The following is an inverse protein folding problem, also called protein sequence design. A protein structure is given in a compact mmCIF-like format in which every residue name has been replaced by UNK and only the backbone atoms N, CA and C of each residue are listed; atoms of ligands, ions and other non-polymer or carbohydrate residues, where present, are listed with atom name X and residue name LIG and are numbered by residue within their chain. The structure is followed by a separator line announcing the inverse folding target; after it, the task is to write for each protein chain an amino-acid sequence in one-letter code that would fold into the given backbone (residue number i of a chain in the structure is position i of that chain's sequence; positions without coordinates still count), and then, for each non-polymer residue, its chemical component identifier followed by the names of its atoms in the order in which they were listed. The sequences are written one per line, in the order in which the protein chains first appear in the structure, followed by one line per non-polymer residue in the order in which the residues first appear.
data_IF_936016115509
#
_entry.id   IF_936016115509
#
_cell.length_a   1.000
_cell.length_b   1.000
_cell.length_c   1.000
_cell.angle_alpha   90.00
_cell.angle_beta   90.00
_cell.angle_gamma   90.00
#
_symmetry.space_group_name_H-M   'P 1'
#
loop_
_entity.id
_entity.type
_entity.pdbx_description
1 polymer ?
#
# COMPACT_ATOMS: atom_id res chain seq x y z
N UNK A 1 -13.83 -20.39 -2.26
CA UNK A 1 -13.91 -19.51 -3.34
C UNK A 1 -14.64 -18.47 -3.25
N UNK A 2 -14.55 -17.65 -3.10
CA UNK A 2 -15.31 -16.33 -3.06
C UNK A 2 -14.94 -14.88 -3.76
N UNK A 3 -15.69 -13.72 -3.65
CA UNK A 3 -15.41 -12.62 -4.73
C UNK A 3 -15.53 -11.20 -3.28
N UNK A 4 -14.41 -10.72 -3.92
CA UNK A 4 -14.81 -9.24 -3.29
C UNK A 4 -15.30 -8.13 -4.37
N UNK A 5 -16.31 -7.52 -4.08
CA UNK A 5 -16.81 -6.11 -4.53
C UNK A 5 -16.84 -4.69 -3.74
N UNK A 6 -16.00 -3.93 -4.78
CA UNK A 6 -15.19 -2.49 -4.63
C UNK A 6 -15.60 -1.75 -5.85
N UNK A 7 -15.57 -0.29 -6.00
CA UNK A 7 -15.60 0.69 -6.70
C UNK A 7 -14.27 1.82 -7.04
N UNK A 8 -13.47 1.21 -6.24
CA UNK A 8 -12.42 2.47 -5.99
C UNK A 8 -10.82 1.05 -5.88
N UNK A 9 -9.87 2.16 -5.98
CA UNK A 9 -8.47 1.50 -5.92
C UNK A 9 -7.27 1.75 -5.01
N UNK A 10 -8.04 2.21 -3.75
CA UNK A 10 -7.31 2.65 -2.91
C UNK A 10 -6.26 3.90 -2.61
N UNK A 11 -6.39 4.52 -3.13
CA UNK A 11 -5.58 5.27 -3.62
C UNK A 11 -5.79 6.67 -2.35
N UNK A 12 -5.82 6.25 -1.43
CA UNK A 12 -6.36 7.14 -0.31
C UNK A 12 -5.14 8.16 0.13
N UNK A 13 -6.16 9.82 0.31
CA UNK A 13 -5.16 10.26 1.09
C UNK A 13 -5.35 10.88 2.79
N UNK A 14 -4.78 10.38 3.39
CA UNK A 14 -4.89 10.27 4.66
C UNK A 14 -5.78 11.77 5.48
N UNK A 15 -5.29 12.66 4.64
CA UNK A 15 -5.85 13.92 5.17
C UNK A 15 -7.03 14.21 4.47
N UNK A 16 -7.68 13.35 3.63
CA UNK A 16 -8.74 13.90 2.97
C UNK A 16 -10.33 13.00 3.12
N UNK A 17 -10.24 12.39 4.41
CA UNK A 17 -10.82 11.45 4.84
C UNK A 17 -12.31 12.38 5.04
N UNK A 18 -13.46 11.50 5.03
CA UNK A 18 -15.06 12.14 5.90
C UNK A 18 -15.03 11.67 6.86
N UNK A 19 -15.55 12.86 7.26
CA UNK A 19 -15.96 13.64 8.95
C UNK A 19 -17.56 13.18 9.02
N UNK A 20 -17.81 12.12 10.05
CA UNK A 20 -18.96 11.79 9.88
C UNK A 20 -19.51 12.31 10.96
N UNK A 21 -20.51 12.64 11.24
CA UNK A 21 -21.52 12.67 12.26
C UNK A 21 -23.27 12.59 11.98
N UNK A 22 -23.94 12.76 12.81
CA UNK A 22 -25.16 12.34 13.27
C UNK A 22 -26.03 13.20 11.67
N UNK A 23 -25.75 14.34 11.43
CA UNK A 23 -25.78 15.06 10.07
C UNK A 23 -25.24 14.74 9.07
N UNK A 24 -23.89 14.46 9.20
CA UNK A 24 -22.77 13.79 8.11
C UNK A 24 -23.03 12.77 7.77
N UNK A 25 -24.11 12.02 6.75
CA UNK A 25 -24.01 10.56 6.83
C UNK A 25 -23.51 10.38 5.65
N UNK A 26 -22.98 8.99 5.23
CA UNK A 26 -22.25 8.81 4.42
C UNK A 26 -22.58 7.68 3.74
N UNK A 27 -23.33 7.10 2.33
CA UNK A 27 -23.37 6.12 1.60
C UNK A 27 -22.93 5.84 0.16
N UNK A 28 -22.80 4.46 0.02
CA UNK A 28 -22.43 3.46 -0.42
C UNK A 28 -23.12 2.43 -1.47
N UNK A 29 -22.98 2.81 -2.49
CA UNK A 29 -23.78 2.06 -3.67
C UNK A 29 -22.98 0.68 -4.30
N UNK A 30 -23.26 -0.77 -3.86
CA UNK A 30 -22.21 -1.62 -4.78
C UNK A 30 -23.82 -2.65 -5.23
N UNK A 31 -23.17 -2.96 -5.94
CA UNK A 31 -24.44 -4.45 -6.91
C UNK A 31 -23.28 -5.48 -7.02
N UNK A 32 -24.56 -5.82 -6.62
CA UNK A 32 -23.95 -7.89 -5.74
C UNK A 32 -24.94 -8.69 -6.35
N UNK A 33 -24.53 -10.42 -6.38
CA UNK A 33 -25.46 -11.44 -7.11
C UNK A 33 -26.17 -11.64 -5.70
N UNK A 34 -27.06 -12.58 -6.58
CA UNK A 34 -27.90 -12.86 -5.40
C UNK A 34 -26.90 -13.93 -4.11
N UNK A 35 -26.89 -13.92 -3.02
CA UNK A 35 -25.90 -14.60 -1.56
C UNK A 35 -26.89 -14.94 -1.26
N UNK A 36 -26.73 -16.39 -0.34
CA UNK A 36 -27.37 -17.14 0.92
C UNK A 36 -26.16 -17.52 2.02
N UNK A 37 -24.95 -16.95 1.82
CA UNK A 37 -23.99 -17.36 2.65
C UNK A 37 -23.36 -15.90 3.28
N UNK A 38 -23.06 -15.89 4.67
CA UNK A 38 -22.72 -14.78 5.45
C UNK A 38 -21.91 -13.92 4.30
N UNK A 39 -21.71 -12.61 4.18
CA UNK A 39 -20.86 -11.91 3.80
C UNK A 39 -20.05 -10.95 4.62
N UNK A 40 -19.09 -10.60 4.19
CA UNK A 40 -17.91 -9.61 4.96
C UNK A 40 -18.02 -8.29 4.43
N UNK A 41 -18.28 -7.34 5.29
CA UNK A 41 -18.18 -6.30 5.42
C UNK A 41 -16.91 -5.39 5.70
N UNK A 42 -16.13 -4.73 4.87
CA UNK A 42 -14.96 -3.83 5.50
C UNK A 42 -15.18 -2.77 4.89
N UNK A 43 -14.75 -2.08 6.32
CA UNK A 43 -14.21 -1.02 6.48
C UNK A 43 -13.18 -0.18 6.39
N UNK A 44 -12.43 0.65 6.07
CA UNK A 44 -11.85 1.60 6.27
C UNK A 44 -11.86 2.96 6.81
N UNK A 45 -11.92 3.11 8.06
CA UNK A 45 -12.03 3.99 9.19
C UNK A 45 -10.77 4.05 10.29
N UNK A 46 -11.08 5.13 10.67
CA UNK A 46 -10.11 6.09 11.72
C UNK A 46 -11.56 6.43 12.51
N UNK A 47 -11.61 6.33 14.08
CA UNK A 47 -11.99 6.85 15.52
C UNK A 47 -10.90 8.22 15.75
N UNK A 48 -11.23 8.83 16.20
CA UNK A 48 -10.76 10.05 16.85
C UNK A 48 -10.46 9.70 18.80
N UNK A 49 -9.46 10.27 18.44
CA UNK A 49 -8.84 10.39 20.12
C UNK A 49 -10.06 10.66 21.05
N UNK A 50 -10.68 9.70 22.43
CA UNK A 50 -11.47 10.58 22.99
C UNK A 50 -12.62 10.22 22.66
N UNK A 51 -13.29 8.99 21.43
CA UNK A 51 -14.80 9.17 21.15
C UNK A 51 -15.11 7.99 21.61
N UNK A 52 -16.22 8.10 22.29
CA UNK A 52 -16.85 6.75 22.68
C UNK A 52 -17.88 6.23 21.54
N UNK A 53 -18.34 7.26 20.61
CA UNK A 53 -19.92 6.93 19.79
C UNK A 53 -19.91 6.13 19.33
N UNK A 54 -20.32 5.26 19.12
CA UNK A 54 -20.12 4.07 17.78
C UNK A 54 -19.89 4.57 16.00
N UNK A 55 -19.83 3.68 15.47
CA UNK A 55 -19.94 4.17 13.67
C UNK A 55 -21.04 3.24 14.05
N UNK A 56 -22.62 3.63 13.04
CA UNK A 56 -23.69 2.44 12.73
C UNK A 56 -23.22 2.44 11.38
N UNK A 57 -23.86 1.26 10.98
CA UNK A 57 -23.75 0.55 10.02
C UNK A 57 -25.25 0.30 9.52
N UNK A 58 -25.93 1.32 8.48
CA UNK A 58 -27.14 0.12 8.07
C UNK A 58 -26.67 -0.13 6.60
N UNK A 59 -27.34 -1.49 6.16
CA UNK A 59 -27.90 -2.02 5.34
C UNK A 59 -28.84 -2.08 4.15
N UNK A 60 -29.37 -1.64 3.01
CA UNK A 60 -30.64 -1.38 2.94
C UNK A 60 -31.67 -1.13 3.71
N UNK A 61 -31.34 -0.05 4.45
CA UNK A 61 -32.29 0.58 5.76
C UNK A 61 -31.82 -0.27 6.88
N UNK A 62 -31.60 -1.07 6.73
CA UNK A 62 -31.63 -2.03 7.90
C UNK A 62 -30.77 -1.90 8.47
N UNK A 63 -30.72 -1.91 10.07
CA UNK A 63 -29.58 -1.60 11.27
C UNK A 63 -28.70 -3.08 11.07
N UNK A 64 -27.68 -3.11 11.05
CA UNK A 64 -26.37 -4.09 10.81
C UNK A 64 -26.00 -4.24 12.29
N UNK A 65 -25.19 -3.28 12.73
CA UNK A 65 -24.51 -2.88 14.02
C UNK A 65 -23.97 -1.67 14.07
N UNK A 66 -23.57 -1.58 15.37
CA UNK A 66 -23.14 -0.43 15.95
C UNK A 66 -21.36 -0.50 16.00
N UNK A 67 -20.63 -0.17 15.32
CA UNK A 67 -19.21 -0.69 15.70
C UNK A 67 -18.22 0.58 16.82
N UNK A 68 -17.43 -0.10 17.77
CA UNK A 68 -17.35 0.20 18.74
C UNK A 68 -15.51 1.14 18.18
N UNK A 69 -15.30 2.08 18.65
CA UNK A 69 -13.70 2.50 18.52
C UNK A 69 -12.97 1.78 18.83
N UNK A 70 -11.89 1.09 18.11
CA UNK A 70 -10.70 0.30 18.77
C UNK A 70 -9.19 0.96 18.52
N UNK A 71 -9.14 1.73 17.05
CA UNK A 71 -8.12 2.38 17.15
C UNK A 71 -7.72 3.72 16.79
N UNK A 72 -6.71 4.65 16.71
CA UNK A 72 -6.52 5.88 16.56
C UNK A 72 -5.50 6.44 15.18
N UNK A 73 -5.25 4.96 14.33
CA UNK A 73 -5.14 4.82 12.86
C UNK A 73 -6.28 4.72 11.91
N UNK A 74 -6.14 4.86 10.78
CA UNK A 74 -7.30 4.02 9.95
C UNK A 74 -6.40 2.74 10.09
N UNK A 75 -8.23 2.18 10.05
CA UNK A 75 -8.05 0.02 10.19
C UNK A 75 -8.96 -0.17 9.36
N UNK A 76 -8.82 -1.15 9.22
CA UNK A 76 -9.70 -2.25 8.42
C UNK A 76 -11.02 -2.69 9.72
N UNK A 77 -11.96 -2.15 9.77
CA UNK A 77 -13.38 -3.24 10.28
C UNK A 77 -13.49 -4.10 9.44
N UNK A 78 -14.12 -5.09 9.96
CA UNK A 78 -14.64 -6.57 9.23
C UNK A 78 -15.58 -6.97 10.39
N UNK A 79 -16.94 -6.92 9.65
CA UNK A 79 -18.11 -6.89 10.05
C UNK A 79 -18.86 -8.13 9.44
N UNK A 80 -19.34 -9.18 9.85
CA UNK A 80 -19.94 -10.29 9.13
C UNK A 80 -21.76 -10.01 9.23
N UNK A 81 -21.89 -10.27 8.19
CA UNK A 81 -23.51 -9.34 7.69
C UNK A 81 -24.46 -10.92 7.33
N UNK A 82 -25.29 -11.12 7.62
CA UNK A 82 -26.30 -11.92 7.55
C UNK A 82 -26.76 -11.37 5.73
N UNK A 83 -27.11 -12.60 5.02
CA UNK A 83 -27.70 -12.95 3.83
C UNK A 83 -28.72 -11.77 3.61
N UNK A 84 -29.63 -12.08 4.68
CA UNK A 84 -31.02 -11.70 4.50
C UNK A 84 -30.93 -10.09 4.77
N UNK A 85 -30.06 -9.46 5.05
CA UNK A 85 -30.24 -7.87 4.89
C UNK A 85 -29.54 -7.50 3.44
N UNK A 86 -29.09 -8.63 2.81
CA UNK A 86 -28.69 -8.12 1.32
C UNK A 86 -29.58 -8.39 0.28
N UNK A 87 -29.80 -7.98 -0.89
CA UNK A 87 -30.28 -8.53 -2.22
C UNK A 87 -29.36 -8.48 -3.28
N UNK A 88 -30.08 -9.66 -4.46
CA UNK A 88 -29.76 -9.52 -5.66
C UNK A 88 -29.37 -7.97 -6.40
N UNK A 89 -28.14 -7.49 -6.84
CA UNK A 89 -28.78 -5.81 -7.74
C UNK A 89 -27.83 -5.01 -6.61
N UNK A 90 -28.77 -3.66 -6.68
CA UNK A 90 -27.87 -2.67 -6.21
C UNK A 90 -27.99 -3.04 -4.46
N UNK A 91 -27.31 -2.77 -3.86
CA UNK A 91 -26.86 -2.56 -2.08
C UNK A 91 -26.42 -1.55 -1.57
N UNK A 92 -27.16 -0.72 -0.54
CA UNK A 92 -26.70 0.70 -0.29
C UNK A 92 -26.05 0.80 0.93
N UNK A 93 -25.16 1.07 1.83
CA UNK A 93 -24.33 0.90 2.79
C UNK A 93 -24.64 2.34 3.22
N UNK A 94 -24.98 2.52 4.34
CA UNK A 94 -25.15 3.99 5.18
C UNK A 94 -24.03 3.91 6.32
N UNK A 95 -23.26 4.65 6.93
CA UNK A 95 -22.74 4.87 7.83
C UNK A 95 -22.79 6.15 8.83
N UNK A 96 -23.12 6.36 9.65
CA UNK A 96 -22.77 7.82 10.82
C UNK A 96 -22.67 7.45 11.62
N UNK A 97 -22.42 8.55 13.00
CA UNK A 97 -22.16 8.52 14.30
C UNK A 97 -22.72 9.11 15.22
N UNK A 98 -23.10 9.10 16.15
CA UNK A 98 -24.09 10.20 17.23
C UNK A 98 -23.20 11.50 17.66
N UNK A 99 -22.00 11.74 17.14
CA UNK A 99 -21.61 13.02 17.43
C UNK A 99 -22.07 13.73 16.69
N UNK A 100 -22.56 15.63 17.00
CA UNK A 100 -22.46 16.28 15.84
C UNK A 100 -21.55 17.13 15.34
N UNK A 101 -20.74 16.94 15.96
CA UNK A 101 -19.42 17.23 15.54
C UNK A 101 -18.40 16.39 14.64
N UNK A 102 -17.46 17.02 13.43
CA UNK A 102 -16.65 16.38 13.12
C UNK A 102 -14.76 15.86 14.42
N UNK A 103 -15.43 15.08 15.06
CA UNK A 103 -14.64 14.55 16.01
C UNK A 103 -14.78 13.33 16.76
N UNK A 104 -15.49 12.17 15.57
CA UNK A 104 -15.63 11.00 16.38
C UNK A 104 -15.08 10.27 15.13
N UNK A 105 -15.57 10.05 14.01
CA UNK A 105 -15.15 9.00 12.83
C UNK A 105 -14.59 9.65 11.57
N UNK A 106 -13.33 9.33 11.20
CA UNK A 106 -12.98 10.06 9.74
C UNK A 106 -13.04 8.41 8.81
N UNK A 107 -14.21 8.07 7.53
CA UNK A 107 -14.19 7.68 6.68
C UNK A 107 -13.09 7.81 5.83
N UNK A 108 -12.18 6.79 5.23
CA UNK A 108 -11.51 6.77 4.43
C UNK A 108 -11.95 6.68 2.39
N UNK A 109 -11.56 7.72 1.86
CA UNK A 109 -11.36 8.21 0.35
C UNK A 109 -10.86 7.85 -0.74
N UNK A 110 -11.14 7.82 -1.30
CA UNK A 110 -10.51 7.68 -2.83
C UNK A 110 -11.08 9.00 -3.94
N UNK A 111 -10.03 10.38 -3.91
CA UNK A 111 -10.49 11.13 -4.91
C UNK A 111 -9.89 11.12 -6.18
N UNK A 112 -11.05 11.69 -7.10
CA UNK A 112 -11.18 12.23 -8.14
C UNK A 112 -11.85 11.13 -9.64
N UNK A 113 -13.13 10.73 -8.58
CA UNK A 113 -13.87 9.95 -9.59
C UNK A 113 -14.62 10.86 -10.31
N UNK A 114 -14.97 10.56 -11.65
CA UNK A 114 -15.96 10.92 -12.58
C UNK A 114 -17.59 10.75 -12.18
N UNK A 115 -17.62 9.65 -11.87
CA UNK A 115 -19.56 9.44 -11.43
C UNK A 115 -18.63 8.31 -10.56
N UNK A 116 -18.80 8.75 -8.95
CA UNK A 116 -18.73 7.95 -7.95
C UNK A 116 -20.08 7.45 -7.73
N UNK A 117 -19.71 5.92 -6.87
CA UNK A 117 -20.91 5.11 -6.26
C UNK A 117 -21.30 5.43 -4.73
N UNK A 118 -20.83 6.63 -4.34
CA UNK A 118 -20.56 7.07 -3.14
C UNK A 118 -21.44 8.42 -3.13
N UNK A 119 -22.23 8.57 -2.11
CA UNK A 119 -23.09 9.77 -1.82
C UNK A 119 -22.74 10.12 0.27
N UNK A 120 -22.55 11.63 0.15
CA UNK A 120 -22.84 12.21 1.03
C UNK A 120 -24.27 13.32 1.73
N UNK A 121 -24.65 13.32 2.90
CA UNK A 121 -25.94 13.84 3.06
C UNK A 121 -24.73 14.91 4.36
N UNK A 122 -25.93 16.02 4.13
CA UNK A 122 -25.41 17.18 5.57
C UNK A 122 -26.91 17.24 6.37
N UNK A 123 -27.89 16.54 6.01
CA UNK A 123 -29.12 16.97 6.62
C UNK A 123 -29.92 15.39 7.19
N UNK A 124 -29.30 14.31 8.27
CA UNK A 124 -29.47 13.24 8.51
C UNK A 124 -29.78 12.65 7.27
N UNK A 125 -29.98 12.41 5.94
CA UNK A 125 -30.00 11.61 5.46
C UNK A 125 -31.31 11.68 4.40
N UNK A 126 -32.00 12.91 4.80
CA UNK A 126 -32.69 13.58 3.88
C UNK A 126 -32.26 14.21 2.33
N UNK A 127 -31.54 14.57 2.17
CA UNK A 127 -30.20 14.65 0.78
C UNK A 127 -29.13 14.04 0.40
N UNK A 128 -28.94 13.97 -0.74
CA UNK A 128 -27.86 13.01 -0.81
C UNK A 128 -26.75 14.34 -2.68
N UNK A 129 -26.07 13.61 -2.34
CA UNK A 129 -24.76 14.25 -2.88
C UNK A 129 -23.53 13.76 -3.28
N UNK A 130 -22.93 13.49 -4.67
CA UNK A 130 -21.76 12.73 -4.91
C UNK A 130 -20.87 13.42 -5.42
N UNK A 131 -20.56 15.03 -4.94
CA UNK A 131 -19.63 15.79 -5.16
C UNK A 131 -19.35 16.74 -3.60
N UNK A 132 -18.61 17.64 -3.98
CA UNK A 132 -18.31 18.40 -2.67
C UNK A 132 -17.70 17.21 -1.57
N UNK A 133 -17.71 16.37 -2.03
CA UNK A 133 -17.16 15.46 -0.49
C UNK A 133 -16.00 15.39 0.38
N UNK A 134 -15.79 14.93 1.23
CA UNK A 134 -14.25 15.12 2.60
C UNK A 134 -14.79 16.37 3.00
N UNK A 135 -13.72 16.18 4.06
CA UNK A 135 -13.83 17.18 5.19
C UNK A 135 -13.86 18.81 4.85
N UNK A 136 -13.21 19.09 3.48
CA UNK A 136 -13.23 20.65 2.98
C UNK A 136 -14.06 20.67 2.01
N UNK A 137 -14.97 19.61 1.32
CA UNK A 137 -16.06 19.73 0.70
C UNK A 137 -15.47 19.57 -0.73
N UNK A 138 -14.19 19.14 -1.64
CA UNK A 138 -13.87 19.46 -2.51
C UNK A 138 -13.25 18.54 -3.45
N UNK A 139 -13.33 17.78 -3.51
CA UNK A 139 -13.58 16.23 -4.23
C UNK A 139 -14.97 15.46 -4.63
N UNK A 140 -14.44 14.94 -5.87
CA UNK A 140 -15.73 13.80 -6.01
C UNK A 140 -14.88 12.24 -5.81
N UNK A 141 -15.56 11.95 -5.00
CA UNK A 141 -14.52 10.61 -4.20
C UNK A 141 -15.61 9.39 -4.05
N UNK A 142 -14.73 8.47 -4.07
CA UNK A 142 -15.44 6.96 -3.30
C UNK A 142 -14.66 6.48 -2.29
N UNK A 143 -15.84 6.11 -1.23
CA UNK A 143 -15.73 5.71 0.30
C UNK A 143 -14.93 3.94 0.08
N UNK A 144 -14.14 4.24 0.60
CA UNK A 144 -13.10 2.30 0.97
C UNK A 144 -13.83 1.99 1.40
N UNK A 145 -15.00 1.26 1.10
CA UNK A 145 -15.97 0.02 1.39
C UNK A 145 -16.18 -1.26 0.56
N UNK A 146 -15.86 -2.27 1.33
CA UNK A 146 -15.75 -3.60 0.53
C UNK A 146 -16.96 -4.32 0.89
N UNK A 147 -17.17 -5.12 -0.23
CA UNK A 147 -18.20 -6.83 0.24
C UNK A 147 -17.17 -7.26 -0.25
N UNK A 148 -17.10 -8.88 0.15
CA UNK A 148 -16.60 -9.89 0.20
C UNK A 148 -17.91 -10.81 0.48
N UNK A 149 -18.53 -11.72 -0.78
CA UNK A 149 -19.54 -12.83 -0.71
C UNK A 149 -18.81 -14.28 -0.79
N UNK A 150 -19.56 -15.43 -0.97
CA UNK A 150 -19.41 -16.39 -1.30
C UNK A 150 -19.11 -16.74 -2.94
N UNK A 151 -20.14 -15.94 -3.64
CA UNK A 151 -20.21 -16.34 -4.88
C UNK A 151 -19.55 -15.60 -5.84
N UNK A 152 -19.02 -16.13 -6.53
CA UNK A 152 -17.94 -15.77 -7.66
C UNK A 152 -16.06 -16.37 -7.01
N UNK A 153 -15.62 -15.42 -7.93
CA UNK A 153 -13.98 -15.78 -7.92
C UNK A 153 -13.16 -14.47 -8.12
N UNK A 154 -12.63 -14.04 -7.54
CA UNK A 154 -11.52 -13.09 -7.60
C UNK A 154 -10.73 -12.78 -8.61
N UNK A 155 -10.73 -11.64 -9.77
CA UNK A 155 -10.06 -12.17 -10.82
C UNK A 155 -8.25 -12.77 -10.78
N UNK A 156 -7.93 -13.52 -11.61
CA UNK A 156 -6.35 -13.91 -11.29
C UNK A 156 -5.44 -12.74 -11.05
N UNK A 157 -4.57 -12.42 -10.31
CA UNK A 157 -3.29 -11.71 -10.12
C UNK A 157 -3.16 -11.25 -11.36
N UNK A 158 -3.26 -9.56 -11.50
CA UNK A 158 -2.34 -9.04 -12.75
C UNK A 158 -1.15 -9.33 -12.84
N UNK A 159 -0.61 -9.77 -14.05
CA UNK A 159 1.13 -9.67 -14.47
C UNK A 159 1.66 -8.07 -14.27
N UNK A 160 2.95 -8.32 -13.38
CA UNK A 160 4.23 -7.33 -13.48
C UNK A 160 3.85 -6.45 -14.86
N UNK A 161 3.57 -5.11 -14.51
CA UNK A 161 4.06 -3.66 -15.39
C UNK A 161 4.89 -3.31 -15.72
N UNK A 162 5.76 -3.41 -16.39
CA UNK A 162 7.34 -2.36 -16.42
C UNK A 162 7.24 -1.23 -17.27
N UNK A 163 7.96 -0.29 -16.81
CA UNK A 163 8.44 0.87 -17.50
C UNK A 163 8.65 0.93 -19.08
N UNK A 164 7.92 1.89 -20.11
CA UNK A 164 8.55 1.84 -21.14
C UNK A 164 10.10 2.40 -21.67
N UNK A 165 10.68 1.72 -22.04
CA UNK A 165 12.38 1.53 -22.12
C UNK A 165 12.56 2.89 -22.68
N UNK A 166 11.10 3.33 -23.67
CA UNK A 166 11.51 4.39 -24.75
C UNK A 166 11.07 5.77 -23.58
N UNK A 167 11.07 5.78 -22.35
CA UNK A 167 10.30 6.98 -21.86
C UNK A 167 11.19 7.59 -21.74
N UNK A 168 11.63 8.93 -21.93
CA UNK A 168 12.37 9.50 -21.92
C UNK A 168 12.87 10.02 -20.64
N UNK A 169 11.73 10.29 -19.40
CA UNK A 169 12.07 10.04 -18.40
C UNK A 169 12.61 8.67 -17.54
N UNK A 170 12.71 7.52 -17.93
CA UNK A 170 13.74 6.23 -17.70
C UNK A 170 15.01 6.63 -18.20
N UNK A 171 15.08 6.77 -19.87
CA UNK A 171 16.48 7.71 -20.27
C UNK A 171 17.12 8.73 -19.19
N UNK A 172 16.23 9.54 -18.59
CA UNK A 172 16.65 10.83 -17.80
C UNK A 172 17.13 10.49 -16.56
N UNK A 173 16.90 9.33 -16.14
CA UNK A 173 16.87 8.78 -14.65
C UNK A 173 18.05 8.31 -14.63
N UNK A 174 18.55 7.41 -16.03
CA UNK A 174 19.66 6.35 -16.33
C UNK A 174 21.13 7.27 -16.37
N UNK A 175 20.91 9.00 -16.55
CA UNK A 175 21.89 10.07 -16.49
C UNK A 175 22.40 9.93 -15.40
N UNK A 176 21.58 9.91 -14.65
CA UNK A 176 21.79 10.20 -12.98
C UNK A 176 22.08 9.12 -11.85
N UNK A 177 22.27 8.05 -12.18
CA UNK A 177 22.74 6.57 -11.51
C UNK A 177 24.77 6.48 -11.93
N UNK A 178 24.67 6.16 -10.02
CA UNK A 178 26.22 5.56 -10.19
C UNK A 178 26.97 4.74 -11.32
N UNK A 179 27.97 5.18 -11.83
CA UNK A 179 28.61 4.77 -12.23
C UNK A 179 28.82 3.01 -12.75
N UNK A 180 28.88 2.44 -11.25
CA UNK A 180 29.01 1.29 -11.30
C UNK A 180 27.78 0.00 -11.36
N UNK A 181 26.62 1.30 -11.49
CA UNK A 181 25.29 0.28 -12.28
C UNK A 181 24.98 0.13 -12.95
N UNK A 182 25.87 1.07 -13.92
CA UNK A 182 25.84 1.07 -14.98
C UNK A 182 26.40 0.29 -16.03
N UNK A 183 27.89 0.16 -15.64
CA UNK A 183 29.00 -0.66 -15.81
C UNK A 183 28.70 -2.29 -16.28
N UNK A 184 28.89 -2.56 -16.98
CA UNK A 184 29.22 -4.44 -16.83
C UNK A 184 29.52 -5.12 -15.35
N UNK A 185 28.75 -6.12 -14.70
CA UNK A 185 29.17 -6.56 -13.75
C UNK A 185 27.90 -7.17 -13.77
N UNK A 186 27.73 -8.18 -12.57
CA UNK A 186 27.35 -9.00 -11.93
C UNK A 186 25.79 -8.40 -11.39
N UNK A 187 24.18 -8.93 -11.27
CA UNK A 187 23.54 -8.43 -10.91
C UNK A 187 23.30 -7.72 -9.31
N UNK A 188 23.93 -8.55 -8.53
CA UNK A 188 24.51 -8.47 -7.10
C UNK A 188 25.09 -6.75 -7.38
N UNK A 189 26.11 -6.87 -7.96
CA UNK A 189 26.98 -5.45 -7.74
C UNK A 189 26.57 -4.63 -8.47
N UNK A 190 25.61 -4.69 -9.21
CA UNK A 190 24.37 -3.77 -10.20
C UNK A 190 24.02 -2.68 -8.81
N UNK A 191 22.80 -4.15 -8.51
CA UNK A 191 22.15 -3.89 -7.37
C UNK A 191 22.71 -3.14 -5.95
N UNK A 192 23.76 -3.59 -5.53
CA UNK A 192 24.66 -3.14 -4.27
C UNK A 192 24.92 -1.88 -4.81
N UNK A 193 25.69 -1.38 -5.60
CA UNK A 193 25.96 -0.07 -6.26
C UNK A 193 24.49 1.16 -5.96
N UNK A 194 23.54 0.39 -6.62
CA UNK A 194 22.33 1.31 -6.35
C UNK A 194 21.90 1.42 -4.76
N UNK A 195 21.48 0.00 -4.37
CA UNK A 195 20.89 0.14 -2.80
C UNK A 195 21.84 1.06 -1.94
N UNK A 196 23.33 1.07 -2.08
CA UNK A 196 24.19 1.76 -1.69
C UNK A 196 24.19 3.39 -1.36
N UNK A 197 24.01 3.98 -3.15
CA UNK A 197 23.53 4.61 -3.49
C UNK A 197 22.23 5.14 -3.07
N UNK A 198 21.22 4.88 -2.72
CA UNK A 198 19.72 5.28 -2.38
C UNK A 198 19.64 5.21 -1.03
N UNK A 199 20.48 4.34 -0.37
CA UNK A 199 20.38 4.63 1.21
C UNK A 199 21.40 5.65 1.78
N UNK A 200 22.31 5.95 1.33
CA UNK A 200 22.94 7.55 1.21
C UNK A 200 22.94 8.53 0.92
N UNK A 201 21.09 8.52 -0.03
CA UNK A 201 21.17 9.75 -0.92
C UNK A 201 20.33 10.97 0.41
N UNK A 202 19.37 9.99 1.21
CA UNK A 202 18.87 11.16 1.78
C UNK A 202 18.01 10.36 3.20
N UNK A 203 17.89 11.62 4.60
CA UNK A 203 17.34 11.28 5.33
C UNK A 203 15.96 10.37 5.61
N UNK A 204 15.49 9.32 6.26
CA UNK A 204 14.53 8.60 6.17
C UNK A 204 13.69 9.54 7.03
N UNK A 205 12.70 10.09 6.20
CA UNK A 205 11.72 10.79 6.64
C UNK A 205 10.29 10.48 6.82
N UNK A 206 9.46 9.78 8.00
CA UNK A 206 8.47 9.40 8.56
C UNK A 206 7.07 10.51 8.80
N UNK A 207 5.63 9.63 8.78
CA UNK A 207 4.77 10.53 9.32
C UNK A 207 4.75 11.56 10.53
N UNK A 208 5.90 11.01 11.37
CA UNK A 208 5.52 11.96 12.53
C UNK A 208 6.83 12.83 12.43
N UNK A 209 7.30 13.17 11.33
CA UNK A 209 8.07 14.58 11.21
C UNK A 209 7.80 15.34 9.87
N UNK A 210 6.97 14.88 9.03
CA UNK A 210 6.44 15.00 7.95
C UNK A 210 4.60 15.12 7.76
N UNK A 211 3.84 15.86 7.21
CA UNK A 211 2.71 15.52 7.13
C UNK A 211 2.47 15.14 4.67
N UNK A 212 3.42 15.45 4.28
CA UNK A 212 3.47 15.33 2.98
C UNK A 212 3.85 14.47 2.25
N UNK A 213 3.67 13.57 1.64
CA UNK A 213 4.19 12.29 0.95
C UNK A 213 4.94 12.88 -0.35
N UNK A 214 6.12 12.64 -0.32
CA UNK A 214 7.00 12.88 -1.96
C UNK A 214 5.69 11.74 -2.98
N UNK A 215 5.76 11.70 -4.13
CA UNK A 215 5.79 10.87 -5.01
C UNK A 215 6.41 9.94 -5.24
N UNK A 216 5.88 8.76 -5.84
CA UNK A 216 6.54 7.57 -6.23
C UNK A 216 7.09 7.67 -7.60
N UNK A 217 8.16 8.85 -7.59
CA UNK A 217 8.83 9.59 -8.89
C UNK A 217 10.23 9.35 -8.88
N UNK A 218 11.21 8.69 -8.72
CA UNK A 218 12.46 8.25 -8.84
C UNK A 218 13.32 9.85 -8.75
N UNK A 219 12.74 10.41 -9.93
CA UNK A 219 13.34 12.03 -9.98
C UNK A 219 13.41 13.05 -9.01
N UNK A 220 11.80 12.99 -8.83
CA UNK A 220 11.69 13.69 -8.04
C UNK A 220 12.15 13.52 -6.63
N UNK A 221 12.02 12.07 -6.16
CA UNK A 221 12.76 11.85 -4.30
C UNK A 221 14.29 12.68 -4.81
N UNK A 222 14.87 12.04 -5.71
CA UNK A 222 16.05 12.55 -5.58
C UNK A 222 16.46 14.13 -5.81
N UNK A 223 15.48 15.14 -6.01
CA UNK A 223 15.82 16.17 -5.78
C UNK A 223 14.87 16.87 -4.49
N UNK A 224 13.77 15.91 -4.08
CA UNK A 224 13.32 16.56 -2.55
C UNK A 224 13.87 16.17 -1.65
N UNK A 225 14.34 15.03 -1.76
CA UNK A 225 13.97 14.21 -0.28
C UNK A 225 15.63 14.26 0.49
N UNK A 226 16.88 14.56 -0.55
CA UNK A 226 18.04 15.66 0.07
C UNK A 226 18.04 17.07 0.40
N UNK A 227 17.32 17.45 -0.05
CA UNK A 227 17.22 18.84 0.39
C UNK A 227 15.76 19.00 1.58
N UNK A 228 15.35 18.11 1.84
CA UNK A 228 14.19 18.22 2.57
C UNK A 228 13.23 19.27 2.31
N UNK A 229 12.39 19.24 1.45
CA UNK A 229 12.18 20.42 0.61
C UNK A 229 11.28 19.68 -0.55
N UNK A 230 10.07 19.39 -0.48
CA UNK A 230 9.25 19.48 -1.62
C UNK A 230 7.66 20.29 -2.12
N UNK A 231 6.74 19.74 -1.99
CA UNK A 231 5.43 20.77 -2.43
C UNK A 231 5.44 21.43 -1.38
N UNK A 232 5.09 23.08 -2.00
CA UNK A 232 5.10 24.31 -1.30
C UNK A 232 6.36 24.64 -0.26
N UNK A 233 7.03 24.04 -0.40
CA UNK A 233 8.27 24.03 0.37
C UNK A 233 8.64 23.35 1.59
N UNK A 234 7.63 22.56 1.74
CA UNK A 234 7.08 21.66 3.03
C UNK A 234 7.88 20.55 3.11
N UNK A 235 8.68 20.14 4.29
CA UNK A 235 9.53 18.79 4.34
C UNK A 235 8.38 17.41 3.63
N UNK A 236 9.35 16.45 2.81
CA UNK A 236 8.36 15.79 2.21
C UNK A 236 8.30 14.09 3.10
N UNK A 237 7.59 13.73 3.67
CA UNK A 237 7.86 12.14 3.58
C UNK A 237 8.40 11.50 2.52
N UNK A 238 9.64 10.79 3.15
CA UNK A 238 10.40 10.08 2.10
C UNK A 238 11.30 8.78 2.92
N UNK A 239 10.34 7.69 3.05
CA UNK A 239 10.29 6.99 3.98
C UNK A 239 10.60 5.33 3.14
N UNK A 240 10.77 4.05 3.91
CA UNK A 240 11.16 2.55 2.90
C UNK A 240 10.49 2.75 1.79
N UNK A 241 9.17 3.31 1.22
CA UNK A 241 8.27 3.01 0.30
C UNK A 241 9.23 3.64 -1.36
N UNK A 242 9.62 5.12 -0.54
CA UNK A 242 10.03 5.70 -1.79
C UNK A 242 11.68 4.91 -1.58
N UNK A 243 11.93 4.95 -1.19
CA UNK A 243 13.70 4.29 -1.31
C UNK A 243 13.30 2.78 -2.66
N UNK A 244 12.46 2.27 -2.42
CA UNK A 244 12.48 0.82 -2.91
C UNK A 244 11.56 1.37 -4.45
N UNK A 245 10.51 2.66 -4.63
CA UNK A 245 10.28 2.70 -5.31
C UNK A 245 11.20 3.54 -6.57
N UNK A 246 12.22 4.16 -5.64
CA UNK A 246 13.68 4.55 -6.62
C UNK A 246 14.16 3.80 -7.17
N UNK A 247 14.60 2.41 -6.63
CA UNK A 247 15.54 1.20 -6.87
C UNK A 247 14.83 0.56 -8.08
N UNK A 248 13.29 0.46 -7.60
CA UNK A 248 12.87 -0.20 -9.00
C UNK A 248 12.65 0.60 -10.05
N UNK A 249 12.19 1.91 -10.00
CA UNK A 249 12.74 2.53 -11.27
C UNK A 249 14.31 2.29 -11.51
N UNK A 250 15.35 3.21 -11.30
CA UNK A 250 17.06 2.27 -11.13
C UNK A 250 16.79 1.56 -11.66
N UNK A 251 16.17 0.35 -11.11
CA UNK A 251 16.95 -1.03 -11.68
C UNK A 251 16.93 -1.57 -13.17
N UNK A 252 15.09 -0.57 -13.58
CA UNK A 252 14.76 -0.92 -15.00
C UNK A 252 15.16 -0.01 -15.59
N UNK A 253 15.86 1.29 -15.73
CA UNK A 253 16.56 2.09 -16.03
C UNK A 253 18.03 1.62 -16.17
N UNK A 254 18.57 0.07 -15.60
CA UNK A 254 20.25 -0.27 -16.00
C UNK A 254 19.18 -1.84 -16.96
N UNK A 255 18.37 -1.84 -17.14
CA UNK A 255 17.61 -3.21 -18.09
C UNK A 255 17.84 -4.40 -16.70
N UNK A 256 17.28 -3.84 -15.57
CA UNK A 256 17.15 -5.25 -14.55
C UNK A 256 15.80 -4.86 -14.41
N UNK A 257 15.02 -5.95 -14.50
CA UNK A 257 13.76 -6.41 -14.45
C UNK A 257 13.76 -6.32 -12.53
N UNK A 258 12.69 -5.40 -12.07
CA UNK A 258 12.70 -5.41 -10.41
C UNK A 258 11.16 -4.73 -10.05
N UNK A 259 10.75 -5.36 -9.05
CA UNK A 259 9.30 -5.08 -8.98
C UNK A 259 9.26 -4.17 -7.47
N UNK A 260 8.43 -3.53 -6.58
CA UNK A 260 8.13 -3.48 -5.49
C UNK A 260 7.08 -4.45 -4.40
N UNK A 261 7.59 -4.48 -3.91
CA UNK A 261 7.03 -5.65 -2.43
C UNK A 261 6.90 -4.93 -1.01
N UNK A 262 5.66 -5.39 -0.91
CA UNK A 262 5.12 -5.12 0.64
C UNK A 262 5.62 -6.11 1.83
N UNK A 263 6.04 -6.02 2.63
CA UNK A 263 5.97 -6.86 3.99
C UNK A 263 5.36 -6.31 4.89
N UNK A 264 4.60 -7.34 5.64
CA UNK A 264 3.88 -7.19 7.02
C UNK A 264 3.86 -8.13 8.42
N UNK A 265 3.67 -8.14 8.98
CA UNK A 265 3.08 -9.04 10.35
C UNK A 265 1.56 -9.34 10.24
N UNK A 266 0.86 -7.99 9.95
CA UNK A 266 -0.61 -8.01 9.73
C UNK A 266 -1.20 -7.30 8.96
N UNK A 267 -2.36 -7.45 8.24
CA UNK A 267 -3.07 -6.48 7.44
C UNK A 267 -3.50 -5.17 8.56
N UNK A 268 -3.81 -4.66 9.49
CA UNK A 268 -3.63 -3.70 10.41
C UNK A 268 -2.99 -3.80 11.37
N UNK A 269 -1.39 -3.76 11.36
CA UNK A 269 -0.44 -3.51 11.89
C UNK A 269 0.50 -2.62 11.74
N UNK A 270 0.88 -2.22 12.35
CA UNK A 270 2.67 -1.40 12.56
C UNK A 270 3.87 -1.89 11.84
N UNK A 271 4.29 -3.06 11.92
CA UNK A 271 5.20 -3.50 11.54
C UNK A 271 5.59 -3.81 10.07
N UNK A 272 4.80 -2.57 9.63
CA UNK A 272 5.05 -2.93 7.50
C UNK A 272 6.49 -2.46 7.62
N UNK A 273 7.27 -3.20 6.44
CA UNK A 273 7.91 -2.58 5.23
C UNK A 273 7.62 -2.70 4.12
N UNK A 274 8.50 -1.86 3.42
CA UNK A 274 8.48 -1.81 2.04
C UNK A 274 10.05 -1.81 1.50
N UNK A 275 9.84 -2.69 0.12
CA UNK A 275 11.30 -3.11 -0.07
C UNK A 275 11.27 -3.76 -1.64
N UNK A 276 12.15 -3.69 -2.59
CA UNK A 276 12.00 -4.25 -3.69
C UNK A 276 12.92 -6.02 -3.59
N UNK A 277 11.96 -6.33 -5.17
CA UNK A 277 12.68 -7.57 -5.29
C UNK A 277 13.10 -7.14 -6.74
N UNK A 278 14.43 -8.06 -7.13
CA UNK A 278 15.02 -7.81 -8.72
C UNK A 278 15.31 -9.12 -9.34
N UNK A 279 15.36 -9.37 -10.53
CA UNK A 279 15.15 -11.03 -10.77
C UNK A 279 16.56 -11.16 -11.36
N UNK A 280 17.47 -12.34 -10.51
CA UNK A 280 18.68 -12.69 -10.73
C UNK A 280 18.59 -13.62 -12.16
N UNK A 281 18.77 -13.56 -13.54
CA UNK A 281 18.84 -14.41 -14.28
C UNK A 281 19.75 -15.63 -14.39
N UNK A 282 20.96 -15.43 -14.07
CA UNK A 282 22.14 -16.45 -13.20
C UNK A 282 21.61 -17.88 -12.74
N UNK A 283 20.40 -17.27 -11.42
CA UNK A 283 19.96 -18.11 -10.99
C UNK A 283 18.09 -18.36 -10.73
N UNK A 284 17.85 -17.66 -11.58
CA UNK A 284 16.80 -17.72 -12.58
C UNK A 284 15.51 -17.39 -11.11
N UNK A 285 15.88 -16.73 -10.02
CA UNK A 285 15.01 -16.67 -9.01
C UNK A 285 15.23 -14.67 -8.80
N UNK A 286 13.59 -14.15 -8.49
CA UNK A 286 13.50 -12.97 -7.53
C UNK A 286 14.72 -13.21 -6.60
N UNK A 287 15.31 -11.70 -5.85
CA UNK A 287 15.73 -11.41 -4.57
C UNK A 287 15.57 -10.43 -4.13
N UNK A 288 15.26 -10.45 -2.84
CA UNK A 288 14.48 -9.06 -1.84
C UNK A 288 15.94 -8.42 -1.72
N UNK A 289 15.86 -6.85 -1.61
CA UNK A 289 16.69 -5.67 -1.21
C UNK A 289 16.07 -4.59 -0.87
N UNK A 290 16.66 -4.48 0.42
CA UNK A 290 16.00 -3.18 1.11
C UNK A 290 16.98 -2.31 1.10
N UNK A 291 16.21 -1.08 0.26
CA UNK A 291 17.62 0.00 0.02
C UNK A 291 17.48 1.08 0.66
N UNK A 292 16.30 1.09 1.65
CA UNK A 292 16.22 2.11 2.86
C UNK A 292 17.30 1.40 3.57
N UNK A 293 17.62 0.45 3.82
CA UNK A 293 18.56 0.23 5.41
C UNK A 293 19.91 -0.54 4.94
N UNK A 294 19.95 -0.52 3.28
CA UNK A 294 21.00 -1.25 2.25
C UNK A 294 21.48 -2.10 3.14
N UNK A 295 20.01 -3.20 2.88
CA UNK A 295 20.28 -4.35 3.15
C UNK A 295 19.83 -5.62 2.06
N UNK A 296 21.21 -6.67 1.73
CA UNK A 296 20.89 -8.04 0.99
C UNK A 296 20.73 -8.78 1.96
N UNK A 297 19.78 -9.64 1.55
CA UNK A 297 19.59 -11.15 2.22
C UNK A 297 20.30 -12.30 1.35
N UNK A 298 21.34 -12.92 2.13
CA UNK A 298 22.41 -13.60 1.90
C UNK A 298 22.73 -14.95 2.40
N UNK A 299 22.31 -16.27 1.79
CA UNK A 299 22.54 -17.51 1.97
C UNK A 299 23.38 -18.47 1.55
N UNK A 300 24.55 -18.64 2.15
CA UNK A 300 25.69 -19.46 1.48
C UNK A 300 26.29 -18.90 0.45
N UNK A 301 26.40 -17.48 0.50
CA UNK A 301 26.82 -17.10 -1.19
C UNK A 301 25.77 -16.86 -1.77
N UNK A 302 24.65 -17.44 -1.68
CA UNK A 302 23.56 -16.94 -2.97
C UNK A 302 22.40 -15.91 -2.14
N UNK A 303 22.21 -14.81 -2.66
CA UNK A 303 20.87 -14.02 -2.91
C UNK A 303 19.06 -14.62 -2.55
N UNK A 304 18.92 -14.45 -1.48
CA UNK A 304 17.28 -14.89 -0.98
C UNK A 304 16.62 -14.25 -1.48
N UNK A 305 15.41 -14.87 -1.97
CA UNK A 305 13.64 -15.00 -2.44
C UNK A 305 13.09 -14.75 -1.22
N UNK A 306 12.27 -13.51 -1.46
CA UNK A 306 10.99 -13.30 -0.06
C UNK A 306 10.60 -14.68 0.37
N UNK A 307 10.11 -15.88 -0.14
CA UNK A 307 10.47 -17.04 0.31
C UNK A 307 10.82 -17.83 1.49
N UNK A 308 12.59 -17.98 1.22
CA UNK A 308 13.57 -18.02 1.84
C UNK A 308 13.79 -17.11 2.94
N UNK A 309 13.34 -15.63 2.87
CA UNK A 309 13.75 -15.11 4.08
C UNK A 309 12.18 -15.09 4.99
N UNK A 310 11.49 -15.45 4.49
CA UNK A 310 10.34 -16.01 5.61
C UNK A 310 10.16 -17.48 6.16
N UNK A 311 11.05 -17.96 5.78
CA UNK A 311 11.41 -19.23 6.24
C UNK A 311 12.22 -19.10 7.25
N UNK A 312 13.39 -17.98 7.31
CA UNK A 312 14.58 -18.19 7.99
C UNK A 312 13.65 -17.31 9.47
N UNK A 313 12.63 -16.75 9.39
CA UNK A 313 12.05 -16.54 10.35
C UNK A 313 12.21 -14.77 10.92
N UNK A 314 12.48 -15.46 12.50
CA UNK A 314 13.57 -14.63 13.53
C UNK A 314 15.25 -15.16 13.71
N UNK A 315 15.48 -15.94 12.22
CA UNK A 315 17.08 -15.85 11.93
C UNK A 315 17.59 -15.08 11.04
N UNK A 316 16.57 -14.32 10.17
CA UNK A 316 16.79 -13.58 9.50
C UNK A 316 17.79 -12.43 9.56
N UNK A 317 18.24 -11.99 10.70
CA UNK A 317 18.98 -11.32 10.70
C UNK A 317 20.58 -11.67 11.11
N UNK A 318 20.74 -13.04 10.85
CA UNK A 318 22.02 -13.45 10.31
C UNK A 318 22.51 -13.89 8.99
N UNK A 319 21.08 -13.29 8.38
CA UNK A 319 21.83 -13.65 6.89
C UNK A 319 21.35 -12.26 6.01
N UNK A 320 21.70 -11.16 6.90
CA UNK A 320 22.20 -9.62 6.21
C UNK A 320 23.37 -9.79 5.92
N UNK A 321 23.24 -9.20 5.01
CA UNK A 321 24.58 -8.15 4.11
C UNK A 321 24.30 -7.29 4.29
N UNK A 322 24.95 -5.98 4.91
CA UNK A 322 24.65 -4.69 4.67
C UNK A 322 25.67 -3.74 4.24
N UNK A 323 25.42 -3.32 3.18
CA UNK A 323 26.33 -2.09 2.52
C UNK A 323 26.56 -0.70 3.31
N UNK A 324 27.74 -0.02 2.48
CA UNK A 324 27.96 0.81 2.83
C UNK A 324 27.19 1.98 2.85
N UNK A 325 25.96 2.02 2.40
CA UNK A 325 24.90 3.25 2.68
C UNK A 325 23.89 2.79 4.16
N UNK A 326 24.02 1.80 4.93
CA UNK A 326 23.59 1.43 6.17
C UNK A 326 24.82 2.22 7.03
N UNK A 327 25.95 2.95 7.00
CA UNK A 327 26.34 3.92 8.01
C UNK A 327 26.14 5.28 8.14
N UNK A 328 25.24 5.99 6.48
CA UNK A 328 24.75 7.23 6.58
C UNK A 328 23.07 6.85 7.48
N UNK A 329 22.24 5.57 7.41
CA UNK A 329 20.96 5.37 7.70
C UNK A 329 20.99 5.09 9.41
N UNK A 330 22.30 4.28 9.70
CA UNK A 330 22.06 4.03 11.81
C UNK A 330 22.60 5.64 12.05
N UNK A 331 22.64 6.51 11.32
CA UNK A 331 22.92 7.99 11.75
C UNK A 331 21.53 8.39 12.40
N UNK A 332 20.31 7.87 11.93
CA UNK A 332 18.83 8.30 12.60
C UNK A 332 18.82 6.88 13.60
N UNK A 333 18.33 7.53 14.83
CA UNK A 333 17.77 6.39 15.77
C UNK A 333 16.57 5.41 15.70
N UNK A 334 15.40 6.25 14.89
CA UNK A 334 14.37 5.45 14.23
C UNK A 334 15.11 4.34 13.06
N UNK A 335 15.58 4.45 12.60
CA UNK A 335 16.42 3.38 12.16
C UNK A 335 17.01 2.36 12.39
N UNK A 336 18.07 2.76 13.24
CA UNK A 336 18.77 1.70 14.39
C UNK A 336 17.70 1.13 15.20
N UNK A 337 16.97 1.64 15.66
CA UNK A 337 15.51 0.60 16.27
C UNK A 337 14.62 -0.01 15.30
N UNK A 338 14.48 0.13 13.85
CA UNK A 338 13.78 -0.40 12.59
C UNK A 338 14.47 -1.91 12.74
N UNK A 339 15.95 -1.36 12.56
CA UNK A 339 16.69 -2.51 11.93
C UNK A 339 16.82 -3.48 13.36
N UNK A 340 17.20 -3.19 14.15
CA UNK A 340 17.46 -4.01 15.76
C UNK A 340 16.02 -4.78 15.79
N UNK A 341 14.91 -4.44 16.00
CA UNK A 341 13.58 -4.21 16.78
C UNK A 341 12.88 -5.20 15.36
N UNK A 342 13.23 -4.53 14.91
CA UNK A 342 12.03 -5.34 13.49
C UNK A 342 12.60 -5.98 12.04
N UNK A 343 13.92 -5.53 10.99
CA UNK A 343 14.24 -6.08 10.04
C UNK A 343 15.07 -7.21 10.76
N UNK A 344 15.91 -7.25 11.62
CA UNK A 344 16.88 -8.40 11.85
C UNK A 344 16.62 -9.34 12.60
N UNK A 345 14.84 -9.18 13.19
CA UNK A 345 14.23 -10.20 13.60
C UNK A 345 12.92 -10.27 13.26
N UNK A 346 12.85 -10.52 11.81
CA UNK A 346 12.28 -11.15 10.47
C UNK A 346 10.92 -10.59 11.05
N UNK A 347 10.20 -9.56 12.06
CA UNK A 347 8.76 -9.29 12.47
C UNK A 347 8.14 -9.20 11.52
N UNK A 348 8.61 -8.08 10.24
CA UNK A 348 8.21 -7.21 9.10
C UNK A 348 7.96 -8.39 7.55
N UNK A 349 8.13 -9.34 8.02
CA UNK A 349 8.00 -10.90 6.80
C UNK A 349 6.85 -11.33 6.99
N UNK A 350 6.02 -11.69 8.01
CA UNK A 350 4.96 -12.40 7.92
C UNK A 350 4.18 -12.64 6.68
N UNK A 351 3.98 -11.82 6.23
CA UNK A 351 3.07 -11.65 4.86
C UNK A 351 4.14 -11.02 3.96
N UNK A 352 3.65 -11.24 2.77
CA UNK A 352 4.02 -10.45 1.79
C UNK A 352 3.30 -9.82 0.56
N UNK A 353 3.57 -9.17 -0.13
CA UNK A 353 2.55 -8.32 -1.47
C UNK A 353 3.80 -7.72 -2.44
N UNK A 354 3.20 -8.15 -3.73
CA UNK A 354 3.80 -7.52 -4.70
C UNK A 354 3.22 -6.32 -5.24
N UNK A 355 3.62 -4.92 -5.55
CA UNK A 355 2.64 -4.02 -6.44
C UNK A 355 2.90 -4.52 -7.89
N UNK A 356 2.18 -4.46 -8.51
CA UNK A 356 2.17 -5.29 -9.56
C UNK A 356 2.54 -3.79 -10.99
N UNK A 357 2.43 -3.04 -10.15
CA UNK A 357 2.98 -1.80 -11.49
C UNK A 357 4.15 -1.19 -11.11
N UNK A 358 5.29 -1.80 -11.74
CA UNK A 358 6.19 -1.12 -11.98
C UNK A 358 7.19 -0.18 -13.26
N UNK A 359 5.94 0.83 -13.54
CA UNK A 359 6.05 1.61 -14.40
C UNK A 359 5.54 2.92 -13.92
N UNK A 360 6.80 3.57 -12.87
CA UNK A 360 6.29 4.35 -11.85
C UNK A 360 6.68 6.02 -12.47
N UNK A 361 7.54 6.04 -13.41
CA UNK A 361 8.10 7.28 -13.89
C UNK A 361 7.08 7.05 -15.36
N UNK A 362 6.63 6.08 -15.84
CA UNK A 362 5.70 6.20 -17.16
C UNK A 362 4.58 6.48 -16.97
N UNK A 363 3.71 6.30 -15.51
CA UNK A 363 2.32 6.65 -15.38
C UNK A 363 2.65 7.36 -13.54
N UNK A 364 2.83 7.95 -13.68
CA UNK A 364 3.07 8.52 -12.10
C UNK A 364 2.04 8.75 -11.15
N UNK A 365 0.68 9.31 -11.96
CA UNK A 365 -0.56 9.59 -11.88
C UNK A 365 -1.22 8.53 -10.93
N UNK A 366 -0.60 7.02 -11.34
CA UNK A 366 -1.45 5.59 -10.55
C UNK A 366 -0.43 4.86 -9.29
N UNK A 367 0.64 6.02 -8.97
CA UNK A 367 1.39 5.54 -7.53
C UNK A 367 0.10 6.48 -6.60
N UNK A 368 0.29 5.41 -5.19
CA UNK A 368 -0.82 5.82 -4.06
C UNK A 368 -0.47 6.89 -3.37
N UNK A 369 -1.19 8.12 -3.51
CA UNK A 369 -0.33 9.22 -2.33
C UNK A 369 -0.24 9.50 -1.23
N UNK A 370 -0.55 8.24 -0.46
CA UNK A 370 -0.57 8.12 1.19
C UNK A 370 0.19 6.98 1.50
N UNK A 371 0.53 6.00 0.51
CA UNK A 371 1.15 4.78 1.06
C UNK A 371 1.89 4.54 2.19
N UNK A 372 1.78 3.76 2.95
CA UNK A 372 2.03 3.47 4.34
C UNK A 372 2.09 4.49 5.97
N UNK A 373 1.32 5.42 5.17
CA UNK A 373 0.20 6.26 6.43
C UNK A 373 -0.80 5.81 7.12
N UNK A 374 -1.37 4.79 6.23
CA UNK A 374 -2.87 4.18 6.51
C UNK A 374 -2.16 2.76 7.12
N UNK A 375 -3.06 1.58 7.35
CA UNK A 375 -3.71 0.67 7.00
C UNK A 375 -3.44 0.00 5.31
N UNK A 376 -2.81 -0.73 4.91
CA UNK A 376 -2.72 -0.99 3.71
C UNK A 376 -4.30 -1.53 2.88
N UNK A 377 -4.41 -0.73 1.68
CA UNK A 377 -5.88 -0.65 1.08
C UNK A 377 -6.35 -0.31 -0.64
N UNK A 378 -4.36 -0.51 -0.97
CA UNK A 378 -4.66 0.16 -2.70
C UNK A 378 -4.80 -1.92 -3.09
N UNK A 379 -5.65 -1.37 -4.19
CA UNK A 379 -6.43 -2.97 -4.91
C UNK A 379 -4.90 -3.35 -5.63
N UNK A 380 -3.82 -2.63 -6.08
CA UNK A 380 -2.65 -2.78 -6.29
C UNK A 380 -1.76 -3.82 -6.01
N UNK A 381 -1.93 -4.23 -5.05
CA UNK A 381 -1.61 -4.98 -3.75
C UNK A 381 -1.90 -6.71 -3.97
N UNK A 382 -0.68 -7.67 -4.76
CA UNK A 382 -0.95 -8.87 -4.93
C UNK A 382 -0.42 -9.61 -3.88
N UNK A 383 -1.53 -10.23 -2.69
CA UNK A 383 -1.11 -10.96 -1.57
C UNK A 383 -0.79 -12.53 -1.67
N UNK A 384 -0.02 -12.93 -1.07
CA UNK A 384 -0.57 -14.19 -1.06
C UNK A 384 -1.38 -15.01 -0.67
N UNK A 385 -1.83 -16.27 -1.27
CA UNK A 385 -3.11 -16.32 -1.41
C UNK A 385 -3.54 -17.45 -0.04
N UNK A 386 -2.35 -17.29 0.70
CA UNK A 386 -3.20 -18.28 2.43
C UNK A 386 -2.68 -16.76 3.18
N UNK A 387 -3.28 -15.43 2.32
CA UNK A 387 -3.43 -14.17 3.26
C UNK A 387 -4.99 -14.00 3.41
N UNK A 388 -5.53 -14.67 2.06
CA UNK A 388 -7.02 -14.30 2.41
C UNK A 388 -7.73 -14.89 3.43
N UNK A 389 -7.28 -15.86 3.79
CA UNK A 389 -7.90 -16.59 5.15
C UNK A 389 -7.28 -15.89 6.34
N UNK A 390 -6.45 -15.24 6.97
CA UNK A 390 -5.33 -14.91 7.46
C UNK A 390 -5.78 -13.30 7.50
N UNK A 391 -6.72 -12.93 7.03
CA UNK A 391 -7.40 -11.31 7.43
C UNK A 391 -7.06 -10.44 6.52
N UNK A 392 -6.46 -10.87 5.17
CA UNK A 392 -6.82 -9.96 3.88
C UNK A 392 -7.72 -9.86 3.31
N UNK A 393 -9.03 -10.26 3.34
CA UNK A 393 -9.94 -10.56 2.43
C UNK A 393 -10.33 -9.25 1.88
N UNK A 394 -9.90 -8.04 2.02
CA UNK A 394 -10.36 -6.85 1.86
C UNK A 394 -9.41 -6.49 0.20
N UNK A 395 -8.60 -7.39 0.04
CA UNK A 395 -8.09 -7.00 -1.04
C UNK A 395 -8.51 -7.96 -2.56
N UNK A 396 -8.27 -7.39 -2.92
CA UNK A 396 -9.21 -8.25 -5.02
C UNK A 396 -8.18 -8.82 -5.34
N UNK A 397 -6.91 -9.47 -4.98
CA UNK A 397 -5.69 -10.10 -5.83
C UNK A 397 -5.01 -10.80 -4.75
N UNK A 398 -4.79 -12.39 -5.48
CA UNK A 398 -3.96 -12.77 -4.76
C UNK A 398 -2.95 -14.21 -5.80
N UNK A 399 -1.72 -13.80 -5.24
CA UNK A 399 -1.23 -14.70 -6.25
C UNK A 399 -0.70 -16.17 -5.52
N UNK A 400 -0.41 -17.58 -6.25
CA UNK A 400 0.23 -18.56 -5.46
C UNK A 400 1.59 -18.59 -5.16
N UNK A 401 2.68 -19.13 -4.68
CA UNK A 401 3.92 -19.24 -4.82
C UNK A 401 4.31 -18.90 -6.07
N UNK A 402 4.30 -20.19 -7.16
CA UNK A 402 3.96 -20.18 -8.67
C UNK A 402 4.67 -18.71 -9.17
N UNK A 403 3.46 -18.12 -9.01
CA UNK A 403 3.33 -16.19 -9.63
C UNK A 403 3.79 -15.37 -9.10
N UNK A 404 4.21 -15.03 -7.80
CA UNK A 404 5.66 -14.81 -6.65
C UNK A 404 6.88 -15.27 -7.63
N UNK A 405 6.80 -16.58 -7.12
CA UNK A 405 8.42 -16.71 -8.22
C UNK A 405 8.66 -17.18 -9.48
N UNK A 406 7.82 -17.13 -9.97
CA UNK A 406 7.86 -16.99 -11.87
C UNK A 406 8.57 -15.53 -12.52
N UNK A 407 9.34 -16.13 -12.90
CA UNK A 407 10.24 -14.91 -14.21
C UNK A 407 9.63 -13.97 -14.76
N UNK A 408 10.11 -12.83 -14.95
CA UNK A 408 9.35 -11.66 -15.27
C UNK A 408 8.99 -12.24 -16.47
N UNK A 409 7.70 -11.75 -17.12
CA UNK A 409 6.77 -12.32 -18.46
C UNK A 409 6.97 -10.90 -19.23
N UNK A 410 7.25 -10.90 -20.31
CA UNK A 410 7.15 -9.24 -21.25
C UNK A 410 7.85 -8.43 -20.58
N UNK A 411 9.23 -8.45 -20.31
CA UNK A 411 9.71 -7.45 -19.05
C UNK A 411 11.04 -7.33 -20.96
N UNK A 412 10.94 -5.38 -21.05
CA UNK A 412 11.57 -4.63 -22.69
C UNK A 412 12.88 -4.61 -21.91
N UNK A 413 13.76 -5.79 -22.14
CA UNK A 413 15.32 -5.83 -22.31
C UNK A 413 15.92 -4.41 -22.67
#
# INVERSE_FOLDING_TARGET
MSRLFHTEEGLVSPSLGEELTCYRRVRKHLHLPATKETAQVYLLARAYPETDSPLHLTLNDIDVTAIEPIRRSYHWYCIDVDAKVLRPGSNTLELWTDSAAMDAWSLALESGHGDPRSEVSDDEGATWRHHHMGYLNSVRAEYVIRIRIAEGEDPPPPPVVWEDPASPRLASLRQQLPAEAITSGSVRQKVRALSSWLASSWEHTGSGRAEQYAPWDAQTLLAWAPRQQGHNGKRPIAMCVHYAAALVSAAQAVGLPARCAVTTESCNGSQGHFIAEVWDAENAQWFAVDPNSDALFVRDGHLMSMTQIQQAGAAIGEHIEWGPGTEFQRTFPHIVEFCDENLTKGVCFGHRSVWYRADLLTRPWLSPPGHGSITYCETGLVWETRDLERGFGMFPAFGTPDWFDAPPVDFPG
#
